data_IF_564644663013
#
_entry.id   IF_564644663013
#
_cell.length_a   1.000
_cell.length_b   1.000
_cell.length_c   1.000
_cell.angle_alpha   90.00
_cell.angle_beta   90.00
_cell.angle_gamma   90.00
#
_symmetry.space_group_name_H-M   'P 1'
#
loop_
_entity.id
_entity.type
_entity.pdbx_description
1 polymer ?
#
# COMPACT_ATOMS: atom_id res chain seq x y z
N UNK A 1 -15.40 63.96 0.95
CA UNK A 1 -14.30 62.80 1.56
C UNK A 1 -14.56 61.66 1.52
N UNK A 2 -15.66 60.75 0.91
CA UNK A 2 -15.89 59.52 1.65
C UNK A 2 -16.11 58.62 0.80
N UNK A 3 -15.44 58.57 -0.38
CA UNK A 3 -15.93 57.40 -1.53
C UNK A 3 -14.60 56.89 -1.58
N UNK A 4 -13.89 56.69 -1.31
CA UNK A 4 -12.56 55.91 -1.35
C UNK A 4 -12.90 54.41 -0.13
N UNK A 5 -13.48 54.91 0.81
CA UNK A 5 -13.55 53.48 1.58
C UNK A 5 -14.66 52.06 1.19
N UNK A 6 -15.42 53.03 0.32
CA UNK A 6 -16.46 51.57 -0.77
C UNK A 6 -15.56 50.87 -1.29
N UNK A 7 -14.93 51.30 -1.92
CA UNK A 7 -14.29 50.74 -3.20
C UNK A 7 -12.97 49.55 -2.43
N UNK A 8 -12.83 50.02 -1.54
CA UNK A 8 -11.46 49.06 -0.58
C UNK A 8 -12.10 47.64 0.06
N UNK A 9 -13.63 47.60 0.25
CA UNK A 9 -14.20 46.75 1.37
C UNK A 9 -15.02 45.90 0.18
N UNK A 10 -15.33 45.98 -1.17
CA UNK A 10 -15.19 45.13 -2.14
C UNK A 10 -14.88 44.48 -2.78
N UNK A 11 -13.34 44.94 -3.19
CA UNK A 11 -12.05 44.16 -3.17
C UNK A 11 -12.02 42.96 -2.14
N UNK A 12 -11.62 43.41 -1.25
CA UNK A 12 -11.49 42.21 0.16
C UNK A 12 -12.20 40.88 -0.40
N UNK A 13 -13.54 41.11 -0.28
CA UNK A 13 -14.74 40.13 -0.51
C UNK A 13 -14.74 39.30 -1.41
N UNK A 14 -14.34 39.61 -2.71
CA UNK A 14 -14.21 39.23 -3.91
C UNK A 14 -13.25 38.56 -4.20
N UNK A 15 -11.50 38.88 -3.17
CA UNK A 15 -10.51 38.13 -3.60
C UNK A 15 -10.77 36.95 -2.36
N UNK A 16 -11.40 37.18 -0.96
CA UNK A 16 -11.31 36.23 -0.18
C UNK A 16 -12.46 35.12 -0.82
N UNK A 17 -13.05 35.73 -1.45
CA UNK A 17 -14.54 34.38 -2.24
C UNK A 17 -13.99 33.22 -3.18
N UNK A 18 -12.92 33.98 -4.08
CA UNK A 18 -11.82 33.39 -5.41
C UNK A 18 -10.71 31.96 -4.22
N UNK A 19 -10.16 32.66 -3.08
CA UNK A 19 -9.29 31.82 -2.71
C UNK A 19 -10.45 31.02 -2.03
N UNK A 20 -11.48 30.76 -1.09
CA UNK A 20 -12.17 29.76 -0.95
C UNK A 20 -13.21 28.82 -2.08
N UNK A 21 -13.50 28.95 -3.01
CA UNK A 21 -13.29 28.50 -4.04
C UNK A 21 -12.27 27.52 -4.70
N UNK A 22 -11.05 28.33 -4.95
CA UNK A 22 -9.88 27.65 -5.43
C UNK A 22 -9.72 26.09 -3.97
N UNK A 23 -9.61 26.68 -2.62
CA UNK A 23 -9.41 25.97 -1.38
C UNK A 23 -10.47 24.86 -1.88
N UNK A 24 -12.23 25.53 -1.98
CA UNK A 24 -12.91 23.93 -1.85
C UNK A 24 -12.59 23.15 -3.31
N UNK A 25 -12.21 23.69 -4.47
CA UNK A 25 -11.70 23.06 -5.62
C UNK A 25 -10.72 21.98 -5.46
N UNK A 26 -9.55 22.05 -4.43
CA UNK A 26 -8.16 21.27 -4.29
C UNK A 26 -8.50 20.27 -3.47
N UNK A 27 -9.77 20.58 -2.42
CA UNK A 27 -10.12 19.63 -1.62
C UNK A 27 -11.02 18.48 -2.38
N UNK A 28 -11.26 18.57 -3.03
CA UNK A 28 -12.34 17.53 -3.57
C UNK A 28 -12.08 16.82 -4.75
N UNK A 29 -10.63 17.15 -5.31
CA UNK A 29 -9.69 16.73 -6.10
C UNK A 29 -9.30 15.72 -5.66
N UNK A 30 -8.87 15.77 -4.38
CA UNK A 30 -7.82 14.72 -3.25
C UNK A 30 -8.46 13.31 -3.20
N UNK A 31 -9.55 13.13 -2.39
CA UNK A 31 -10.53 12.21 -2.93
C UNK A 31 -10.86 11.42 -3.98
N UNK A 32 -11.23 11.98 -4.88
CA UNK A 32 -11.22 11.59 -6.44
C UNK A 32 -10.03 10.60 -6.93
N UNK A 33 -9.10 11.67 -6.85
CA UNK A 33 -7.55 11.13 -7.38
C UNK A 33 -7.10 9.59 -6.09
N UNK A 34 -7.67 9.65 -5.50
CA UNK A 34 -7.68 8.05 -4.43
C UNK A 34 -8.11 7.57 -5.18
N UNK A 35 -9.16 7.74 -5.24
CA UNK A 35 -10.43 6.60 -5.67
C UNK A 35 -10.37 6.12 -7.18
N UNK A 36 -8.93 6.75 -8.00
CA UNK A 36 -9.14 6.54 -9.49
C UNK A 36 -7.88 5.22 -9.18
N UNK A 37 -7.52 5.96 -8.53
CA UNK A 37 -5.74 5.19 -7.90
C UNK A 37 -6.11 3.44 -7.92
N UNK A 38 -6.83 3.35 -6.48
CA UNK A 38 -7.32 1.87 -6.16
C UNK A 38 -8.33 1.27 -7.34
N UNK A 39 -8.85 1.93 -7.84
CA UNK A 39 -9.71 0.97 -9.10
C UNK A 39 -8.85 1.01 -10.20
N UNK A 40 -8.08 2.10 -10.70
CA UNK A 40 -6.81 1.27 -11.49
C UNK A 40 -6.31 -0.15 -11.27
N UNK A 41 -5.60 0.29 -10.04
CA UNK A 41 -4.93 -1.36 -9.19
C UNK A 41 -5.96 -2.19 -8.98
N UNK A 42 -7.49 -2.16 -9.04
CA UNK A 42 -8.26 -3.30 -8.70
C UNK A 42 -8.25 -3.75 -10.42
N UNK A 43 -8.77 -3.12 -11.16
CA UNK A 43 -8.05 -3.03 -12.75
C UNK A 43 -7.22 -3.97 -13.68
N UNK A 44 -6.04 -3.58 -12.87
CA UNK A 44 -4.44 -4.10 -13.34
C UNK A 44 -4.82 -5.56 -12.77
N UNK A 45 -5.31 -6.22 -10.85
CA UNK A 45 -4.64 -7.39 -10.41
C UNK A 45 -5.86 -7.73 -11.20
N UNK A 46 -7.31 -7.71 -11.60
CA UNK A 46 -8.41 -8.23 -12.32
C UNK A 46 -7.70 -8.92 -14.00
N UNK A 47 -6.86 -7.87 -14.77
CA UNK A 47 -6.57 -8.23 -15.94
C UNK A 47 -5.24 -9.66 -16.14
N UNK A 48 -4.34 -9.53 -13.77
CA UNK A 48 -3.83 -10.51 -13.92
C UNK A 48 -4.45 -11.96 -13.83
N UNK A 49 -5.44 -11.66 -12.86
CA UNK A 49 -6.60 -13.19 -12.45
C UNK A 49 -7.40 -13.47 -13.42
N UNK A 50 -7.86 -12.99 -14.36
CA UNK A 50 -8.92 -13.11 -15.82
C UNK A 50 -8.51 -14.46 -16.17
N UNK A 51 -7.38 -15.11 -16.69
CA UNK A 51 -7.02 -15.42 -17.79
C UNK A 51 -6.61 -16.66 -16.82
N UNK A 52 -6.34 -16.35 -15.62
CA UNK A 52 -6.14 -17.98 -14.93
C UNK A 52 -7.71 -18.64 -14.25
N UNK A 53 -8.66 -17.84 -14.12
CA UNK A 53 -10.19 -17.99 -14.26
C UNK A 53 -10.91 -18.64 -15.51
N UNK A 54 -10.55 -17.79 -16.62
CA UNK A 54 -10.49 -18.19 -18.00
C UNK A 54 -10.08 -19.63 -18.52
N UNK A 55 -9.08 -19.78 -18.37
CA UNK A 55 -8.14 -20.96 -18.71
C UNK A 55 -8.38 -22.52 -18.16
N UNK A 56 -9.63 -22.48 -16.99
CA UNK A 56 -10.07 -23.58 -16.27
C UNK A 56 -9.42 -24.14 -15.67
N UNK A 57 -8.19 -23.95 -15.58
CA UNK A 57 -6.81 -25.09 -15.03
C UNK A 57 -7.24 -25.04 -13.80
N UNK A 58 -8.47 -25.12 -12.96
CA UNK A 58 -8.58 -24.89 -11.49
C UNK A 58 -8.78 -26.46 -11.32
N UNK A 59 -7.97 -27.22 -10.65
CA UNK A 59 -7.75 -28.78 -10.11
C UNK A 59 -8.23 -28.69 -8.31
N UNK A 60 -9.16 -29.65 -8.23
CA UNK A 60 -9.81 -30.12 -6.78
C UNK A 60 -8.89 -31.24 -6.48
N UNK A 61 -8.06 -30.75 -5.03
CA UNK A 61 -7.34 -31.39 -4.50
C UNK A 61 -8.37 -32.50 -3.33
N UNK A 62 -8.61 -33.69 -4.01
CA UNK A 62 -9.26 -34.79 -3.17
C UNK A 62 -9.33 -35.04 -1.60
N UNK A 63 -8.06 -34.53 -1.21
CA UNK A 63 -7.05 -34.47 0.37
C UNK A 63 -7.86 -33.43 1.11
N UNK A 64 -7.35 -32.37 0.98
CA UNK A 64 -7.73 -31.32 1.39
C UNK A 64 -8.77 -30.04 1.54
N UNK A 65 -9.47 -30.55 0.14
CA UNK A 65 -10.58 -29.83 -0.62
C UNK A 65 -10.39 -28.35 -1.27
N UNK A 66 -8.92 -28.47 -1.01
CA UNK A 66 -8.29 -27.19 -1.84
C UNK A 66 -8.61 -27.10 -2.66
N UNK A 67 -8.55 -26.16 -3.94
CA UNK A 67 -8.39 -25.77 -5.00
C UNK A 67 -6.95 -24.66 -5.38
N UNK A 68 -6.11 -25.79 -6.33
CA UNK A 68 -5.14 -24.81 -7.04
C UNK A 68 -5.65 -24.61 -8.46
N UNK A 69 -4.68 -23.98 -8.51
CA UNK A 69 -3.98 -23.65 -10.21
C UNK A 69 -3.01 -24.61 -11.01
N UNK A 70 -3.65 -25.69 -11.54
CA UNK A 70 -2.62 -26.64 -12.73
C UNK A 70 -1.20 -25.86 -13.19
N UNK A 71 -0.80 -25.90 -13.41
CA UNK A 71 0.49 -25.03 -14.00
C UNK A 71 1.25 -26.01 -14.85
N UNK A 72 0.52 -26.72 -15.60
CA UNK A 72 0.80 -27.74 -16.52
C UNK A 72 1.03 -27.29 -17.90
N UNK A 73 0.67 -25.82 -17.98
CA UNK A 73 1.11 -24.95 -18.82
C UNK A 73 2.31 -24.16 -18.91
N UNK A 74 3.29 -24.57 -19.17
CA UNK A 74 4.93 -23.58 -18.72
C UNK A 74 4.45 -22.40 -19.33
N UNK A 75 4.34 -21.89 -20.64
CA UNK A 75 3.83 -20.64 -21.23
C UNK A 75 2.76 -19.77 -20.87
N UNK A 76 1.64 -20.30 -19.24
CA UNK A 76 1.18 -19.28 -18.76
C UNK A 76 1.76 -18.66 -17.53
N UNK A 77 2.41 -20.30 -16.85
CA UNK A 77 3.39 -20.25 -15.60
C UNK A 77 4.75 -18.44 -16.31
N UNK A 78 5.34 -19.06 -17.38
CA UNK A 78 6.04 -17.70 -18.18
C UNK A 78 5.42 -16.24 -18.02
N UNK A 79 4.22 -16.30 -18.72
CA UNK A 79 3.60 -15.29 -19.37
C UNK A 79 2.79 -14.46 -17.56
N UNK A 80 2.92 -15.34 -17.13
CA UNK A 80 1.96 -14.65 -15.15
C UNK A 80 3.49 -14.17 -14.66
N UNK A 81 4.25 -14.94 -14.07
CA UNK A 81 5.60 -14.03 -13.93
C UNK A 81 6.29 -13.45 -14.17
N UNK A 82 6.28 -13.21 -15.73
CA UNK A 82 6.57 -12.34 -16.14
C UNK A 82 5.76 -10.79 -16.12
N UNK A 83 4.59 -10.83 -16.55
CA UNK A 83 3.83 -9.88 -16.19
C UNK A 83 3.95 -8.88 -14.72
N UNK A 84 4.40 -10.18 -13.30
CA UNK A 84 3.49 -9.82 -12.25
C UNK A 84 5.24 -9.34 -11.92
N UNK A 85 6.59 -10.41 -11.67
CA UNK A 85 7.15 -9.90 -11.28
C UNK A 85 8.24 -8.88 -12.41
N UNK A 86 8.28 -9.40 -13.67
CA UNK A 86 9.54 -8.60 -13.98
C UNK A 86 8.94 -7.56 -15.33
N UNK A 87 7.96 -7.47 -14.99
CA UNK A 87 7.43 -5.82 -15.77
C UNK A 87 7.34 -4.99 -14.29
N UNK A 88 6.80 -5.32 -13.14
CA UNK A 88 7.01 -4.30 -12.21
C UNK A 88 8.22 -3.85 -11.44
N UNK A 89 9.01 -4.71 -11.96
CA UNK A 89 10.44 -4.43 -11.29
C UNK A 89 11.00 -3.56 -12.25
N UNK A 90 11.32 -4.18 -13.18
CA UNK A 90 11.81 -3.16 -14.69
C UNK A 90 11.50 -1.60 -14.60
N UNK A 91 9.81 -1.59 -14.55
CA UNK A 91 8.98 -0.56 -14.07
C UNK A 91 9.44 0.30 -12.92
N UNK A 92 9.69 -0.03 -11.72
CA UNK A 92 10.12 0.19 -10.32
C UNK A 92 11.60 0.41 -10.61
N UNK A 93 12.19 -0.22 -11.30
CA UNK A 93 13.44 0.18 -11.63
C UNK A 93 13.95 1.64 -12.26
N UNK A 94 13.37 1.72 -13.60
CA UNK A 94 13.30 2.77 -14.14
C UNK A 94 12.63 4.50 -13.08
N UNK A 95 11.76 4.09 -12.76
CA UNK A 95 11.15 5.07 -11.64
C UNK A 95 12.38 5.35 -10.89
N UNK A 96 12.76 4.53 -10.45
CA UNK A 96 13.76 4.80 -9.06
C UNK A 96 14.73 5.64 -9.68
N UNK A 97 15.89 5.15 -11.49
CA UNK A 97 16.98 5.52 -11.69
C UNK A 97 16.31 6.79 -12.10
N UNK A 98 15.08 7.24 -12.52
CA UNK A 98 14.82 8.60 -13.20
C UNK A 98 14.68 9.35 -12.33
N UNK A 99 14.61 9.12 -11.17
CA UNK A 99 14.24 10.27 -9.71
C UNK A 99 15.34 10.01 -9.37
N UNK A 100 16.54 9.33 -9.03
CA UNK A 100 17.96 9.60 -8.96
C UNK A 100 18.49 10.94 -9.65
N UNK A 101 18.79 10.27 -10.93
CA UNK A 101 18.78 11.02 -11.73
C UNK A 101 18.81 12.91 -12.08
N UNK A 102 16.92 12.81 -11.56
CA UNK A 102 16.47 14.27 -11.59
C UNK A 102 17.14 14.92 -10.42
N UNK A 103 17.23 14.34 -9.29
CA UNK A 103 18.18 14.80 -7.87
C UNK A 103 19.26 15.65 -8.30
N UNK A 104 20.23 14.23 -8.96
CA UNK A 104 21.54 14.92 -8.96
C UNK A 104 21.48 16.39 -10.24
N UNK A 105 20.87 16.31 -10.83
CA UNK A 105 21.01 17.46 -11.56
C UNK A 105 20.05 18.51 -11.21
N UNK A 106 19.16 17.87 -10.35
CA UNK A 106 18.68 19.66 -9.39
C UNK A 106 19.18 20.25 -8.10
N UNK A 107 19.91 19.10 -7.98
CA UNK A 107 20.72 19.40 -6.36
C UNK A 107 21.71 20.94 -6.26
N UNK A 108 21.98 21.63 -7.38
CA UNK A 108 22.92 22.91 -7.55
C UNK A 108 21.88 24.18 -7.83
N UNK A 109 20.50 23.71 -7.86
CA UNK A 109 19.88 25.23 -8.84
C UNK A 109 19.06 25.41 -7.58
N UNK A 110 18.64 24.53 -6.80
CA UNK A 110 16.87 24.56 -6.21
C UNK A 110 16.68 25.43 -5.06
N UNK A 111 15.90 26.24 -4.95
CA UNK A 111 15.34 26.77 -3.29
C UNK A 111 15.30 25.58 -2.37
N UNK A 112 15.86 26.30 -1.24
CA UNK A 112 15.51 25.00 -0.01
C UNK A 112 14.44 24.70 0.26
N UNK A 113 12.97 25.10 -0.18
CA UNK A 113 11.68 24.63 0.28
C UNK A 113 11.94 23.38 -0.50
N UNK A 114 12.39 23.71 -2.01
CA UNK A 114 12.38 22.71 -3.02
C UNK A 114 12.75 21.79 -2.67
N UNK A 115 14.04 21.97 -2.39
CA UNK A 115 15.28 20.78 -2.03
C UNK A 115 14.61 19.76 -0.33
N UNK A 116 13.94 20.55 0.27
CA UNK A 116 12.96 19.93 1.28
C UNK A 116 12.20 18.88 1.11
N UNK A 117 11.37 18.83 -0.29
CA UNK A 117 10.19 18.51 -0.91
C UNK A 117 11.11 17.18 -1.54
N UNK A 118 11.76 17.49 -2.61
CA UNK A 118 12.92 16.12 -2.98
C UNK A 118 13.11 15.49 -2.17
N UNK A 119 14.04 16.16 -1.06
CA UNK A 119 14.44 14.77 -0.12
C UNK A 119 13.80 13.82 0.84
N UNK A 120 12.29 14.46 0.71
CA UNK A 120 11.23 14.00 1.46
C UNK A 120 10.91 12.98 0.55
N UNK A 121 10.47 13.11 -1.21
CA UNK A 121 10.28 12.58 -2.05
C UNK A 121 10.77 11.00 -2.24
N UNK A 122 12.26 11.10 -2.39
CA UNK A 122 13.73 10.17 -1.67
C UNK A 122 13.33 9.60 -1.02
N UNK A 123 13.02 9.94 0.31
CA UNK A 123 13.00 8.93 1.39
C UNK A 123 12.15 8.08 1.15
N UNK A 124 10.82 9.13 0.60
CA UNK A 124 10.04 7.71 0.32
C UNK A 124 10.15 6.69 -0.64
N UNK A 125 10.19 7.18 -1.88
CA UNK A 125 10.75 6.36 -2.44
C UNK A 125 12.20 5.28 -2.18
N UNK A 126 13.21 5.63 -1.54
CA UNK A 126 14.06 4.57 -0.74
C UNK A 126 13.15 3.83 -0.40
N UNK A 127 12.25 4.09 0.72
CA UNK A 127 11.47 3.22 1.36
C UNK A 127 10.61 2.24 0.26
N UNK A 128 9.74 2.69 -0.75
CA UNK A 128 9.04 1.73 -1.97
C UNK A 128 9.73 0.62 -1.96
N UNK A 129 11.35 1.46 -2.71
CA UNK A 129 12.24 0.07 -3.19
C UNK A 129 12.80 -0.99 -1.83
N UNK A 130 12.73 -0.51 -0.54
CA UNK A 130 13.03 -2.05 0.01
C UNK A 130 11.87 -2.62 0.61
N UNK A 131 10.78 -2.08 0.83
CA UNK A 131 9.71 -2.49 0.89
C UNK A 131 9.64 -3.90 -0.18
N UNK A 132 10.08 -3.37 -1.44
CA UNK A 132 9.63 -4.30 -3.05
C UNK A 132 11.10 -5.32 -3.03
N UNK A 133 11.98 -4.66 -2.81
CA UNK A 133 13.31 -5.62 -2.59
C UNK A 133 12.84 -7.02 -1.66
N UNK A 134 12.57 -6.73 -0.64
CA UNK A 134 12.01 -7.70 0.94
C UNK A 134 11.23 -8.24 -0.21
N UNK A 135 10.08 -7.95 -0.64
CA UNK A 135 9.02 -8.40 -1.02
C UNK A 135 9.60 -9.80 -2.16
N UNK A 136 9.78 -9.04 -2.64
CA UNK A 136 10.82 -10.12 -4.12
C UNK A 136 11.76 -10.91 -3.59
N UNK A 137 12.74 -10.78 -2.58
CA UNK A 137 13.10 -11.89 -1.54
C UNK A 137 12.43 -12.94 -0.99
N UNK A 138 11.27 -12.51 -0.34
CA UNK A 138 10.29 -13.23 0.21
C UNK A 138 9.96 -14.20 -0.85
N UNK A 139 9.09 -13.45 -2.20
CA UNK A 139 8.14 -14.14 -2.86
C UNK A 139 9.41 -15.07 -3.72
N UNK A 140 10.45 -14.66 -3.71
CA UNK A 140 11.47 -15.15 -4.97
C UNK A 140 11.65 -17.28 -4.47
N UNK A 141 11.63 -17.54 -3.59
CA UNK A 141 11.65 -18.82 -3.19
C UNK A 141 10.08 -20.04 -3.67
N UNK A 142 8.82 -19.37 -3.44
CA UNK A 142 7.64 -19.68 -3.75
C UNK A 142 8.00 -19.86 -5.34
N UNK A 143 8.18 -18.52 -6.31
CA UNK A 143 8.61 -18.81 -7.26
C UNK A 143 9.67 -19.58 -8.25
N UNK A 144 10.37 -20.16 -7.27
CA UNK A 144 12.04 -21.12 -7.81
C UNK A 144 10.98 -22.53 -7.75
N UNK A 145 9.77 -22.87 -6.68
CA UNK A 145 9.18 -23.95 -6.49
C UNK A 145 7.62 -24.09 -7.80
N UNK A 146 7.45 -23.09 -8.24
CA UNK A 146 6.14 -23.34 -8.89
C UNK A 146 7.13 -23.24 -10.08
N UNK A 147 8.00 -23.30 -10.50
CA UNK A 147 9.08 -22.89 -11.59
C UNK A 147 9.32 -24.51 -11.52
N UNK A 148 9.98 -25.06 -10.65
CA UNK A 148 10.25 -26.42 -10.92
C UNK A 148 9.35 -27.45 -10.78
N UNK A 149 8.24 -27.13 -10.51
CA UNK A 149 6.64 -27.98 -10.21
C UNK A 149 6.38 -28.17 -11.69
N UNK A 150 6.46 -26.74 -12.54
CA UNK A 150 6.33 -26.69 -14.18
C UNK A 150 7.43 -27.68 -14.57
N UNK A 151 8.09 -27.52 -14.98
CA UNK A 151 9.63 -27.92 -15.23
C UNK A 151 9.09 -29.75 -14.79
N UNK A 152 9.16 -30.30 -14.03
CA UNK A 152 8.94 -31.48 -13.21
C UNK A 152 7.92 -32.23 -12.87
N UNK A 153 6.54 -31.84 -13.88
CA UNK A 153 5.12 -32.11 -13.40
C UNK A 153 5.13 -33.42 -12.84
N UNK A 154 6.18 -34.49 -13.22
CA UNK A 154 5.63 -35.68 -12.40
C UNK A 154 5.81 -36.18 -11.25
N UNK A 155 7.02 -35.17 -10.07
CA UNK A 155 7.57 -35.84 -9.27
C UNK A 155 6.62 -35.31 -8.12
N UNK A 156 6.28 -34.41 -8.09
CA UNK A 156 5.90 -33.86 -6.35
C UNK A 156 4.91 -32.67 -6.09
N UNK A 157 3.72 -33.23 -7.11
CA UNK A 157 2.34 -32.38 -7.12
C UNK A 157 1.72 -31.97 -5.80
N UNK A 158 1.74 -32.66 -4.81
CA UNK A 158 0.97 -32.56 -3.45
C UNK A 158 1.87 -31.89 -2.39
N UNK A 159 3.16 -32.53 -2.15
CA UNK A 159 4.19 -31.93 -0.92
C UNK A 159 4.45 -30.34 -1.20
N UNK A 160 4.91 -30.04 -2.52
CA UNK A 160 6.05 -29.10 -2.92
C UNK A 160 4.46 -27.71 -3.18
N UNK A 161 3.12 -28.12 -3.52
CA UNK A 161 2.19 -26.87 -3.20
C UNK A 161 2.20 -26.31 -2.08
N UNK A 162 1.81 -27.55 -0.88
CA UNK A 162 1.75 -27.11 0.77
C UNK A 162 3.13 -26.24 0.94
N UNK A 163 4.18 -26.69 0.28
CA UNK A 163 5.44 -25.74 0.94
C UNK A 163 5.33 -24.45 0.66
N UNK A 164 4.68 -24.47 -0.64
CA UNK A 164 4.88 -23.03 -1.70
C UNK A 164 3.05 -22.30 -1.00
N UNK A 165 2.12 -22.69 -0.37
CA UNK A 165 1.68 -22.41 0.58
C UNK A 165 1.77 -21.81 1.75
N UNK A 166 2.88 -22.53 2.27
CA UNK A 166 3.27 -21.63 3.33
C UNK A 166 4.21 -21.17 3.73
N UNK A 167 5.07 -20.85 2.33
CA UNK A 167 6.07 -20.33 2.27
C UNK A 167 5.35 -18.71 1.53
N UNK A 168 4.31 -18.73 0.93
CA UNK A 168 3.65 -17.80 0.36
C UNK A 168 2.76 -16.94 1.77
N UNK A 169 2.42 -17.09 2.86
CA UNK A 169 1.65 -16.96 4.10
C UNK A 169 2.24 -16.44 4.73
N UNK A 170 3.52 -16.84 5.36
CA UNK A 170 4.79 -16.95 6.32
C UNK A 170 5.45 -15.49 5.20
N UNK A 171 5.33 -15.29 3.93
CA UNK A 171 5.74 -14.36 3.30
C UNK A 171 5.02 -12.88 3.65
N UNK A 172 3.53 -13.11 3.57
CA UNK A 172 2.73 -12.06 3.61
C UNK A 172 2.28 -11.63 5.33
N UNK A 173 2.88 -12.69 6.03
CA UNK A 173 2.98 -12.09 7.70
C UNK A 173 3.77 -10.76 7.82
N UNK A 174 6.11 -11.76 7.33
CA UNK A 174 6.98 -11.12 6.88
C UNK A 174 6.16 -9.63 6.14
N UNK A 175 6.05 -9.45 5.39
CA UNK A 175 5.62 -8.17 4.64
C UNK A 175 4.72 -7.09 5.33
N UNK A 176 3.85 -7.84 6.13
CA UNK A 176 2.86 -7.04 7.21
C UNK A 176 3.80 -6.23 8.07
N UNK A 177 4.66 -6.92 8.82
CA UNK A 177 5.62 -6.62 9.95
C UNK A 177 6.60 -5.76 9.53
N UNK A 178 6.87 -5.62 8.44
CA UNK A 178 8.39 -4.76 7.53
C UNK A 178 7.31 -3.08 7.39
N UNK A 179 6.24 -3.87 6.88
CA UNK A 179 5.26 -2.55 6.51
C UNK A 179 4.85 -1.56 7.77
N UNK A 180 4.80 -2.22 8.65
CA UNK A 180 4.32 -1.61 9.97
C UNK A 180 5.83 -1.13 10.27
N UNK A 181 7.38 -1.83 10.72
CA UNK A 181 8.41 -0.89 10.93
C UNK A 181 8.77 0.38 10.30
N UNK A 182 8.16 -0.21 8.90
CA UNK A 182 9.04 1.09 7.57
C UNK A 182 7.73 2.45 7.86
N UNK A 183 6.90 2.11 7.86
CA UNK A 183 5.92 3.01 7.62
C UNK A 183 5.36 3.51 9.26
N UNK A 184 6.16 4.76 9.71
CA UNK A 184 6.10 5.24 10.49
C UNK A 184 4.58 6.32 11.12
N UNK A 185 3.37 5.95 10.12
CA UNK A 185 1.85 6.50 9.96
C UNK A 185 1.14 5.42 10.43
N UNK A 186 1.41 4.43 10.23
CA UNK A 186 0.96 3.17 9.84
C UNK A 186 1.28 3.11 12.03
N UNK A 187 1.93 3.10 12.20
CA UNK A 187 2.82 2.95 14.01
C UNK A 187 1.81 3.90 14.24
N UNK A 188 1.98 4.88 14.21
CA UNK A 188 1.41 5.77 14.43
C UNK A 188 -0.13 6.08 15.47
N UNK A 189 -0.58 5.36 13.67
CA UNK A 189 -2.02 4.95 13.91
C UNK A 189 -2.65 4.43 15.03
N UNK A 190 -1.56 3.10 14.56
CA UNK A 190 -1.54 1.71 15.54
C UNK A 190 -1.76 2.17 17.34
N UNK A 191 -0.28 2.80 17.58
CA UNK A 191 -0.34 3.13 19.12
C UNK A 191 -1.59 4.35 19.27
N UNK A 192 -2.12 4.94 18.72
CA UNK A 192 -3.31 6.16 18.92
C UNK A 192 -3.92 5.05 18.97
N UNK A 193 -4.41 4.11 18.42
CA UNK A 193 -5.30 3.21 18.81
C UNK A 193 -5.62 2.61 19.80
N UNK A 194 -4.14 1.83 20.16
CA UNK A 194 -3.81 1.21 21.69
C UNK A 194 -3.93 2.34 23.16
N UNK A 195 -3.62 3.61 22.55
CA UNK A 195 -3.88 4.00 23.96
C UNK A 195 -5.40 4.60 23.88
N UNK A 196 -6.10 4.80 22.84
CA UNK A 196 -7.21 5.21 22.63
C UNK A 196 -8.41 3.73 23.63
N UNK A 197 -7.75 2.81 23.40
CA UNK A 197 -8.75 1.84 24.01
C UNK A 197 -8.32 1.93 25.53
N UNK A 198 -7.01 1.61 25.49
CA UNK A 198 -6.42 1.90 27.41
C UNK A 198 -7.38 2.88 27.74
N UNK A 199 -7.65 4.14 27.63
CA UNK A 199 -8.04 5.25 28.42
C UNK A 199 -9.94 4.90 28.17
N UNK A 200 -10.46 4.27 27.38
CA UNK A 200 -11.90 3.77 27.50
C UNK A 200 -11.89 2.58 28.77
N UNK A 201 -11.31 2.05 28.62
CA UNK A 201 -11.21 0.51 29.62
C UNK A 201 -10.65 1.89 31.16
N UNK A 202 -10.15 2.33 30.97
CA UNK A 202 -9.70 3.19 32.68
C UNK A 202 -11.09 3.96 33.39
N UNK A 203 -11.55 4.51 32.24
CA UNK A 203 -12.70 5.68 32.39
C UNK A 203 -14.09 4.43 32.77
N UNK A 204 -13.98 3.64 31.84
CA UNK A 204 -15.53 2.55 32.62
C UNK A 204 -14.96 1.89 33.72
N UNK A 205 -14.22 1.95 34.26
CA UNK A 205 -13.44 1.01 35.21
C UNK A 205 -14.01 1.95 36.64
N UNK A 206 -13.31 3.11 36.45
CA UNK A 206 -13.56 4.29 37.16
C UNK A 206 -15.16 4.84 37.50
N UNK A 207 -15.94 4.66 36.72
CA UNK A 207 -17.55 4.80 37.23
C UNK A 207 -18.33 3.89 37.83
N UNK A 208 -17.79 2.01 37.57
CA UNK A 208 -18.22 1.23 39.18
C UNK A 208 -17.54 1.42 40.37
N UNK A 209 -17.39 2.48 40.66
CA UNK A 209 -17.49 2.85 42.22
C UNK A 209 -18.26 2.86 42.91
N UNK A 210 -19.41 2.19 43.67
CA UNK A 210 -20.31 2.21 44.02
C UNK A 210 -20.07 3.77 45.02
N UNK A 211 -20.83 4.06 45.25
CA UNK A 211 -21.05 5.15 46.41
C UNK A 211 -21.47 4.68 47.70
N UNK A 212 -20.67 4.28 48.12
CA UNK A 212 -20.26 3.82 49.89
C UNK A 212 -20.58 5.66 50.41
N UNK A 213 -22.04 5.54 50.50
CA UNK A 213 -22.01 6.84 51.29
C UNK A 213 -22.01 6.30 53.11
N UNK A 214 -21.12 6.80 53.40
CA UNK A 214 -20.55 6.94 54.94
C UNK A 214 -21.56 7.82 55.50
N UNK A 215 -22.66 7.29 56.11
CA UNK A 215 -23.63 7.76 57.09
C UNK A 215 -23.22 7.66 58.18
N UNK A 216 -22.61 8.51 58.62
CA UNK A 216 -21.60 8.78 60.03
C UNK A 216 -22.81 9.83 60.54
N UNK A 217 -24.30 9.48 61.33
CA UNK A 217 -24.68 10.26 62.33
C UNK A 217 -24.52 9.51 63.68
#
# INVERSE_FOLDING_TARGET
MLVWDQQLVSNIDTSDRQICKNKKMKLLDRPIRKFSIVLIQCLSDFTVILPVLLTGNIVKMKIDNLCFVSFDRLDLVFTMSALTFVVSDVILAVLYRRLVMYVRQTSSRVNGNQRLRIQRDLAMMRRIVVLHAQLVLVGSPALVVIILNAVRSDILPFGSMRIVFIIMNLGLTFLAIILFQNTPQLRQIVVKCFHLKSDVLISSTNRVRPMIETNRF
#
